data_IF_777502077007
#
_entry.id   IF_777502077007
#
_cell.length_a   1.000
_cell.length_b   1.000
_cell.length_c   1.000
_cell.angle_alpha   90.00
_cell.angle_beta   90.00
_cell.angle_gamma   90.00
#
_symmetry.space_group_name_H-M   'P 1'
#
loop_
_entity.id
_entity.type
_entity.pdbx_description
1 polymer ?
#
# COMPACT_ATOMS: atom_id res chain seq x y z
N UNK A 1 10.08 14.22 -24.55
CA UNK A 1 9.96 13.54 -23.01
C UNK A 1 9.69 12.39 -23.53
N UNK A 2 10.46 11.40 -22.91
CA UNK A 2 10.15 9.66 -23.07
C UNK A 2 10.10 9.33 -21.80
N UNK A 3 9.72 7.97 -21.60
CA UNK A 3 8.86 7.03 -20.51
C UNK A 3 10.18 7.08 -19.58
N UNK A 4 9.96 7.40 -18.50
CA UNK A 4 11.11 7.51 -16.95
C UNK A 4 10.47 6.34 -16.22
N UNK A 5 11.24 5.68 -16.03
CA UNK A 5 11.10 4.56 -14.75
C UNK A 5 12.03 4.68 -14.05
N UNK A 6 11.28 4.03 -12.31
CA UNK A 6 11.63 4.08 -11.58
C UNK A 6 12.19 3.00 -10.70
N UNK A 7 12.96 1.80 -10.07
CA UNK A 7 12.82 0.81 -9.49
C UNK A 7 12.50 1.86 -7.92
N UNK A 8 11.18 0.81 -7.70
CA UNK A 8 10.77 1.59 -6.21
C UNK A 8 10.71 0.25 -5.40
N UNK A 9 10.82 0.52 -3.95
CA UNK A 9 10.16 -0.83 -2.54
C UNK A 9 8.92 -0.28 -2.39
N UNK A 10 8.20 -0.84 -2.29
CA UNK A 10 6.57 -0.91 -1.81
C UNK A 10 6.83 -1.66 -0.34
N UNK A 11 6.39 -0.88 1.21
CA UNK A 11 6.01 -2.22 1.91
C UNK A 11 4.26 -1.80 2.51
N UNK A 12 4.38 -2.47 3.46
CA UNK A 12 3.45 -2.58 3.99
C UNK A 12 3.36 -1.25 5.60
N UNK A 13 2.70 -0.39 5.18
CA UNK A 13 2.67 0.52 6.48
C UNK A 13 2.02 0.16 8.15
N UNK A 14 1.65 -0.50 7.71
CA UNK A 14 1.07 -0.90 9.54
C UNK A 14 1.81 -2.06 10.04
N UNK A 15 2.69 -3.01 9.08
CA UNK A 15 3.41 -3.94 9.67
C UNK A 15 5.08 -3.51 10.01
N UNK A 16 5.35 -2.13 9.18
CA UNK A 16 6.43 -1.32 9.41
C UNK A 16 6.46 -0.79 11.11
N UNK A 17 4.97 0.07 10.85
CA UNK A 17 5.06 0.41 12.20
C UNK A 17 4.95 -0.75 13.47
N UNK A 18 4.16 -2.05 13.75
CA UNK A 18 4.42 -2.72 14.33
C UNK A 18 5.80 -3.33 14.61
N UNK A 19 6.84 -3.23 13.56
CA UNK A 19 7.89 -3.85 13.74
C UNK A 19 9.11 -2.69 14.03
N UNK A 20 8.90 -1.43 14.11
CA UNK A 20 8.84 -0.39 14.94
C UNK A 20 9.02 -0.41 16.98
N UNK A 21 7.57 -1.36 16.73
CA UNK A 21 7.20 -1.37 18.43
C UNK A 21 7.58 -2.39 18.62
N UNK A 22 8.26 -3.49 17.92
CA UNK A 22 9.01 -4.36 18.39
C UNK A 22 8.02 -5.74 18.11
N UNK A 23 6.25 -5.36 17.75
CA UNK A 23 5.72 -6.37 17.94
C UNK A 23 5.88 -7.48 16.92
N UNK A 24 7.03 -7.42 15.63
CA UNK A 24 6.96 -7.76 14.43
C UNK A 24 8.22 -7.81 14.06
N UNK A 25 9.01 -8.93 13.54
CA UNK A 25 10.46 -9.08 13.15
C UNK A 25 10.46 -8.19 12.12
N UNK A 26 11.51 -7.41 11.76
CA UNK A 26 11.87 -6.86 10.39
C UNK A 26 11.65 -7.21 9.30
N UNK A 27 12.07 -8.43 9.76
CA UNK A 27 12.24 -9.50 8.61
C UNK A 27 10.84 -10.04 8.14
N UNK A 28 10.24 -9.83 8.67
CA UNK A 28 8.51 -10.77 8.57
C UNK A 28 7.82 -9.06 8.22
N UNK A 29 8.30 -8.11 7.66
CA UNK A 29 7.70 -6.78 7.00
C UNK A 29 7.64 -6.70 5.72
N UNK A 30 6.12 -6.63 5.30
CA UNK A 30 5.83 -7.33 3.59
C UNK A 30 6.12 -6.21 3.02
N UNK A 31 7.40 -6.32 1.99
CA UNK A 31 7.91 -5.50 1.00
C UNK A 31 7.81 -6.59 -0.27
N UNK A 32 7.60 -5.52 -1.27
CA UNK A 32 7.83 -6.05 -2.80
C UNK A 32 8.27 -4.91 -3.73
N UNK A 33 9.68 -5.32 -4.66
CA UNK A 33 10.29 -4.51 -5.66
C UNK A 33 9.17 -4.26 -6.76
N UNK A 34 9.04 -3.11 -7.49
CA UNK A 34 8.14 -3.04 -8.69
C UNK A 34 9.37 -1.49 -9.12
N UNK A 35 9.01 -1.59 -10.79
CA UNK A 35 9.41 -1.05 -11.79
C UNK A 35 8.47 0.18 -11.85
N UNK A 36 8.49 1.55 -11.80
CA UNK A 36 7.15 3.02 -11.84
C UNK A 36 7.34 3.19 -12.90
N UNK A 37 6.69 3.66 -14.14
CA UNK A 37 6.91 4.26 -14.66
C UNK A 37 6.24 5.75 -14.26
N UNK A 38 7.04 6.87 -14.00
CA UNK A 38 7.27 8.06 -12.97
C UNK A 38 6.62 9.15 -14.01
N UNK A 39 5.94 9.81 -13.51
CA UNK A 39 5.24 11.11 -14.66
C UNK A 39 5.42 12.30 -13.60
N UNK A 40 5.93 13.54 -13.81
CA UNK A 40 6.70 15.21 -13.29
C UNK A 40 5.57 15.18 -12.55
N UNK A 41 3.86 15.57 -13.19
CA UNK A 41 2.43 15.87 -12.76
C UNK A 41 1.90 14.89 -11.84
N UNK A 42 2.38 13.45 -11.81
CA UNK A 42 1.39 12.57 -11.22
C UNK A 42 1.69 12.57 -9.27
N UNK A 43 0.56 12.83 -8.43
CA UNK A 43 0.68 12.79 -7.32
C UNK A 43 0.60 11.46 -6.59
N UNK A 44 -0.58 10.84 -7.10
CA UNK A 44 -0.47 9.43 -6.30
C UNK A 44 0.27 8.02 -7.61
N UNK A 45 0.60 7.21 -6.78
CA UNK A 45 1.07 5.65 -7.13
C UNK A 45 -0.04 4.93 -7.17
N UNK A 46 -0.50 4.34 -8.57
CA UNK A 46 -1.41 3.30 -8.83
C UNK A 46 -1.02 1.96 -8.80
N UNK A 47 -1.46 1.23 -8.03
CA UNK A 47 -1.13 0.00 -8.33
C UNK A 47 -2.21 -1.26 -8.31
N UNK A 48 -1.86 -2.83 -9.34
CA UNK A 48 -2.40 -3.61 -9.51
C UNK A 48 -2.90 -4.64 -8.18
N UNK A 49 -4.56 -4.49 -8.45
CA UNK A 49 -5.32 -5.45 -7.22
C UNK A 49 -4.17 -6.53 -6.89
N UNK A 50 -3.15 -7.22 -7.24
CA UNK A 50 -2.08 -8.12 -7.12
C UNK A 50 -0.91 -7.84 -5.66
N UNK A 51 -0.39 -6.77 -5.96
CA UNK A 51 0.24 -5.91 -5.60
C UNK A 51 -0.44 -5.68 -3.92
N UNK A 52 -1.58 -4.83 -4.05
CA UNK A 52 -2.35 -4.41 -2.92
C UNK A 52 -2.81 -5.80 -2.44
N UNK A 53 -2.97 -7.07 -2.48
CA UNK A 53 -3.03 -8.38 -2.12
C UNK A 53 -1.59 -8.80 -1.23
N UNK A 54 -0.75 -8.78 -1.95
CA UNK A 54 0.66 -9.32 -2.10
C UNK A 54 1.08 -8.59 -0.45
N UNK A 55 0.71 -6.77 -0.60
CA UNK A 55 1.05 -6.17 0.61
C UNK A 55 0.49 -5.99 1.80
N UNK A 56 -0.25 -7.05 1.57
CA UNK A 56 -1.57 -7.49 2.70
C UNK A 56 -2.92 -6.34 3.04
N UNK A 57 -3.15 -5.79 1.80
CA UNK A 57 -4.15 -4.55 1.83
C UNK A 57 -5.14 -5.44 1.72
N UNK A 58 -5.85 -6.12 2.19
CA UNK A 58 -7.48 -6.90 2.31
C UNK A 58 -8.45 -5.89 1.72
N UNK A 59 -9.06 -6.34 0.93
CA UNK A 59 -10.30 -5.36 0.26
C UNK A 59 -11.28 -5.04 1.24
N UNK A 60 -11.54 -3.83 1.56
CA UNK A 60 -12.33 -3.61 2.71
C UNK A 60 -14.01 -3.78 1.68
N UNK A 61 -14.25 -4.95 1.68
CA UNK A 61 -15.52 -5.46 1.35
C UNK A 61 -16.41 -5.19 2.64
N UNK A 62 -17.59 -4.08 2.19
CA UNK A 62 -18.37 -3.73 2.40
C UNK A 62 -18.84 -3.84 4.25
N UNK A 63 -18.17 -2.97 5.31
CA UNK A 63 -18.64 -2.43 6.17
C UNK A 63 -19.58 -1.31 5.62
N UNK A 64 -21.07 -1.40 5.73
CA UNK A 64 -22.56 -0.48 5.98
C UNK A 64 -21.70 0.48 6.96
N UNK A 65 -21.36 1.69 6.43
CA UNK A 65 -21.65 2.90 7.60
C UNK A 65 -22.62 2.96 7.69
N UNK A 66 -23.07 2.75 8.71
CA UNK A 66 -24.43 2.74 9.26
C UNK A 66 -24.24 4.21 10.08
N UNK A 67 -24.31 5.41 9.88
CA UNK A 67 -24.36 6.70 10.28
C UNK A 67 -25.63 6.65 11.21
N UNK A 68 -26.23 6.86 12.60
CA UNK A 68 -27.27 6.75 13.17
C UNK A 68 -27.81 7.73 12.41
N UNK A 69 -29.01 7.34 11.34
CA UNK A 69 -29.97 8.31 11.16
C UNK A 69 -30.66 8.55 12.65
N UNK A 70 -30.90 10.06 12.89
CA UNK A 70 -31.19 10.62 14.24
C UNK A 70 -32.49 10.40 13.49
N UNK A 71 -33.23 9.89 14.04
CA UNK A 71 -34.93 10.08 13.73
C UNK A 71 -35.43 9.72 14.58
#
# INVERSE_FOLDING_TARGET
MGLIYADVELFNVDDKALARRGYLPEAEVRRLGARALVDSGAYMLSINEETKTQLGRRYWTNRRWNWPTIA
#
